data_IF_213644416222
#
_entry.id   IF_213644416222
#
_cell.length_a   1.000
_cell.length_b   1.000
_cell.length_c   1.000
_cell.angle_alpha   90.00
_cell.angle_beta   90.00
_cell.angle_gamma   90.00
#
_symmetry.space_group_name_H-M   'P 1'
#
loop_
_entity.id
_entity.type
_entity.pdbx_description
1 polymer ?
#
# COMPACT_ATOMS: atom_id res chain seq x y z
N UNK A 1 1.02 10.87 19.30
CA UNK A 1 0.27 9.99 18.32
C UNK A 1 0.53 8.61 18.75
N UNK A 2 2.30 8.69 18.91
CA UNK A 2 2.96 7.32 19.46
C UNK A 2 2.35 6.34 20.16
N UNK A 3 2.12 6.92 21.23
CA UNK A 3 1.61 6.48 22.55
C UNK A 3 0.52 5.86 22.67
N UNK A 4 -0.51 6.85 21.90
CA UNK A 4 -1.90 5.94 21.60
C UNK A 4 -1.96 4.98 21.20
N UNK A 5 -1.32 4.91 19.60
CA UNK A 5 -1.28 3.25 19.48
C UNK A 5 -0.27 2.66 20.00
N UNK A 6 0.48 2.89 20.93
CA UNK A 6 1.35 1.60 21.98
C UNK A 6 0.17 1.36 22.63
N UNK A 7 -0.40 2.27 23.31
CA UNK A 7 -1.52 1.83 24.41
C UNK A 7 -2.56 1.02 24.03
N UNK A 8 -3.28 1.49 22.80
CA UNK A 8 -4.15 1.04 22.24
C UNK A 8 -3.82 -1.00 21.98
N UNK A 9 -2.89 -1.01 21.00
CA UNK A 9 -2.20 -2.22 20.61
C UNK A 9 -1.74 -2.82 21.93
N UNK A 10 -1.34 -2.49 23.39
CA UNK A 10 -0.84 -3.03 24.13
C UNK A 10 -2.14 -4.09 24.95
N UNK A 11 -3.17 -2.78 24.99
CA UNK A 11 -4.46 -3.51 25.46
C UNK A 11 -5.01 -4.69 24.53
N UNK A 12 -4.88 -5.04 23.31
CA UNK A 12 -4.83 -6.21 22.51
C UNK A 12 -4.28 -7.19 22.01
N UNK A 13 -5.01 -8.48 22.87
CA UNK A 13 -4.39 -9.66 22.51
C UNK A 13 -4.51 -10.06 21.16
N UNK A 14 -3.17 -9.83 20.60
CA UNK A 14 -3.77 -10.02 18.75
C UNK A 14 -2.61 -11.12 18.26
N UNK A 15 -2.11 -12.30 19.05
CA UNK A 15 -1.33 -13.30 19.32
C UNK A 15 -0.50 -13.32 18.45
N UNK A 16 0.06 -11.81 18.24
CA UNK A 16 1.49 -11.33 17.08
C UNK A 16 2.38 -10.62 18.23
N UNK A 17 3.86 -10.61 18.14
CA UNK A 17 4.69 -9.92 18.50
C UNK A 17 5.13 -8.64 17.62
N UNK A 18 4.23 -7.13 18.21
CA UNK A 18 4.47 -6.19 17.95
C UNK A 18 6.02 -5.54 18.25
N UNK A 19 6.73 -4.71 17.54
CA UNK A 19 7.61 -4.04 17.72
C UNK A 19 7.43 -2.45 16.91
N UNK A 20 7.50 -1.22 17.81
CA UNK A 20 7.67 -0.23 17.25
C UNK A 20 8.79 0.27 16.60
N UNK A 21 9.19 1.16 15.58
CA UNK A 21 10.07 2.10 15.19
C UNK A 21 9.77 3.65 15.29
N UNK A 22 9.94 4.30 15.92
CA UNK A 22 9.87 5.07 16.20
C UNK A 22 10.59 6.57 15.74
N UNK A 23 9.47 6.98 15.12
CA UNK A 23 10.25 8.45 14.42
C UNK A 23 10.45 9.79 14.75
N UNK A 24 11.42 10.26 15.41
CA UNK A 24 11.38 11.45 15.87
C UNK A 24 11.02 12.83 14.48
N UNK A 25 10.95 12.71 13.36
CA UNK A 25 11.21 13.40 12.60
C UNK A 25 10.52 12.47 11.36
N UNK A 26 9.80 13.30 10.49
CA UNK A 26 9.53 12.32 9.59
C UNK A 26 10.30 11.88 8.66
N UNK A 27 10.58 10.20 8.26
CA UNK A 27 11.88 10.05 7.45
C UNK A 27 11.12 9.68 6.06
N UNK A 28 9.36 9.66 5.66
CA UNK A 28 8.68 9.22 4.46
C UNK A 28 8.71 8.12 4.34
N UNK A 29 8.22 7.38 3.41
CA UNK A 29 8.12 5.82 3.32
C UNK A 29 9.60 5.34 3.12
N UNK A 30 10.37 5.42 2.76
CA UNK A 30 11.49 4.58 2.24
C UNK A 30 12.71 4.78 3.68
N UNK A 31 12.38 5.87 4.45
CA UNK A 31 13.28 6.20 5.60
C UNK A 31 13.02 5.13 6.57
N UNK A 32 11.33 5.21 6.48
CA UNK A 32 10.64 4.63 7.87
C UNK A 32 10.83 3.06 7.69
N UNK A 33 11.18 2.66 6.23
CA UNK A 33 11.07 1.05 6.28
C UNK A 33 12.43 0.97 6.35
N UNK A 34 13.91 1.81 6.28
CA UNK A 34 15.23 1.76 6.50
C UNK A 34 15.20 0.82 7.52
N UNK A 35 14.61 2.12 8.81
CA UNK A 35 14.99 2.40 10.10
C UNK A 35 14.11 1.41 10.95
N UNK A 36 12.30 1.22 10.56
CA UNK A 36 12.38 -0.15 10.94
C UNK A 36 12.96 -1.50 10.70
N UNK A 37 13.21 -1.66 9.06
CA UNK A 37 14.07 -2.99 8.73
C UNK A 37 15.11 -3.47 9.47
N UNK A 38 15.90 -2.64 10.31
CA UNK A 38 16.69 -2.80 11.34
C UNK A 38 16.53 -3.54 12.33
N UNK A 39 15.26 -3.88 12.43
CA UNK A 39 14.80 -4.87 13.30
C UNK A 39 13.91 -6.52 13.11
N UNK A 40 14.38 -6.00 11.59
CA UNK A 40 13.81 -7.72 10.79
C UNK A 40 15.24 -8.63 10.30
N UNK A 41 14.83 -9.77 10.47
CA UNK A 41 15.91 -10.78 10.44
C UNK A 41 15.47 -11.72 9.24
N UNK A 42 14.50 -11.45 8.83
CA UNK A 42 13.91 -12.60 7.47
C UNK A 42 14.80 -12.24 6.12
N UNK A 43 14.96 -13.03 5.37
CA UNK A 43 15.47 -13.15 4.19
C UNK A 43 14.41 -11.74 2.95
N UNK A 44 13.23 -11.96 3.37
CA UNK A 44 12.43 -11.19 2.85
C UNK A 44 10.82 -10.55 3.97
N UNK A 45 10.19 -9.59 3.34
CA UNK A 45 9.25 -9.12 4.56
C UNK A 45 8.41 -7.97 3.31
N UNK A 46 7.10 -8.14 4.12
CA UNK A 46 5.87 -7.25 3.89
C UNK A 46 5.83 -6.03 4.36
N UNK A 47 5.71 -4.73 3.53
CA UNK A 47 4.99 -3.50 4.19
C UNK A 47 3.87 -3.58 3.22
N UNK A 48 3.09 -3.12 3.98
CA UNK A 48 1.49 -2.56 4.35
C UNK A 48 1.31 -1.01 5.15
N UNK A 49 0.66 -0.43 4.19
CA UNK A 49 0.20 0.84 4.37
C UNK A 49 -0.93 0.96 5.81
N UNK A 50 -0.56 1.62 6.68
CA UNK A 50 -1.13 1.76 7.95
C UNK A 50 -2.91 2.28 7.42
N UNK A 51 -3.35 2.75 6.51
CA UNK A 51 -4.21 3.23 6.18
C UNK A 51 -5.34 2.57 4.98
N UNK A 52 -4.46 1.54 4.86
CA UNK A 52 -5.02 0.34 3.85
C UNK A 52 -5.87 -1.12 4.75
N UNK A 53 -6.92 -0.73 3.83
CA UNK A 53 -8.00 -2.19 4.40
C UNK A 53 -8.07 -3.17 2.97
N UNK A 54 -7.95 -4.35 3.05
CA UNK A 54 -8.05 -5.43 1.95
C UNK A 54 -8.16 -6.78 1.73
N UNK A 55 -8.67 -7.43 1.37
CA UNK A 55 -8.97 -8.79 1.42
C UNK A 55 -7.87 -9.82 0.28
N UNK A 56 -7.18 -8.68 -0.22
CA UNK A 56 -5.58 -9.27 -1.08
C UNK A 56 -5.40 -10.70 -0.64
N UNK A 57 -4.92 -11.77 -1.57
CA UNK A 57 -4.03 -12.85 -0.69
C UNK A 57 -2.55 -12.24 -1.01
N UNK A 58 -1.79 -11.67 0.38
CA UNK A 58 -0.38 -11.56 0.13
C UNK A 58 0.58 -12.26 0.02
N UNK A 59 0.08 -14.07 -0.48
CA UNK A 59 0.48 -15.28 -0.33
C UNK A 59 0.98 -15.37 -1.96
N UNK A 60 0.25 -14.78 -2.80
CA UNK A 60 0.54 -13.94 -4.43
C UNK A 60 1.54 -13.57 -4.31
N UNK A 61 2.26 -12.18 -3.78
CA UNK A 61 3.20 -11.11 -3.46
C UNK A 61 4.44 -12.03 -3.12
N UNK A 62 4.96 -13.07 -2.99
CA UNK A 62 6.16 -14.04 -2.50
C UNK A 62 6.54 -14.79 -4.04
N UNK A 63 5.76 -14.79 -4.81
CA UNK A 63 6.16 -15.25 -6.00
C UNK A 63 7.38 -14.95 -6.76
N UNK A 64 7.36 -13.80 -6.53
CA UNK A 64 8.57 -12.66 -7.20
C UNK A 64 9.14 -11.90 -6.12
N UNK A 65 10.66 -11.58 -6.12
CA UNK A 65 10.91 -10.52 -5.20
C UNK A 65 10.73 -9.31 -5.83
N UNK A 66 11.24 -8.66 -4.36
CA UNK A 66 10.45 -7.03 -4.56
C UNK A 66 9.21 -6.73 -5.63
N UNK A 67 8.35 -7.22 -5.11
CA UNK A 67 6.49 -6.98 -5.62
C UNK A 67 6.13 -6.19 -4.83
N UNK A 68 5.07 -4.97 -5.99
CA UNK A 68 3.81 -4.48 -5.41
C UNK A 68 2.41 -4.89 -5.89
N UNK A 69 1.70 -5.05 -4.56
CA UNK A 69 0.61 -5.13 -5.24
C UNK A 69 0.13 -4.45 -6.21
N UNK A 70 -0.74 -4.51 -7.22
CA UNK A 70 -1.65 -3.63 -8.22
C UNK A 70 -3.07 -3.65 -8.29
N UNK A 71 -4.24 -2.77 -8.29
CA UNK A 71 -5.40 -3.18 -8.22
C UNK A 71 -5.48 -2.16 -9.23
N UNK A 72 -6.77 -2.11 -10.03
CA UNK A 72 -7.36 -1.54 -11.17
C UNK A 72 -7.41 -0.03 -10.82
N UNK A 73 -7.25 0.93 -11.40
CA UNK A 73 -7.26 2.33 -11.15
C UNK A 73 -8.52 2.44 -10.71
N UNK A 74 -9.21 3.17 -9.57
CA UNK A 74 -10.30 3.50 -9.76
C UNK A 74 -10.36 4.93 -9.35
N UNK A 75 -11.24 5.99 -9.89
CA UNK A 75 -12.10 7.04 -9.42
C UNK A 75 -13.50 7.55 -8.80
N UNK A 76 -13.23 7.88 -7.93
CA UNK A 76 -14.33 8.94 -6.79
C UNK A 76 -14.74 9.82 -8.27
N UNK A 77 -14.63 10.28 -9.53
CA UNK A 77 -15.03 11.22 -10.40
C UNK A 77 -16.07 10.62 -11.53
N UNK A 78 -17.18 11.21 -11.99
CA UNK A 78 -17.38 10.58 -13.32
C UNK A 78 -15.87 10.66 -14.25
N UNK A 79 -16.21 9.79 -15.14
CA UNK A 79 -15.10 9.56 -16.56
C UNK A 79 -15.95 10.28 -18.15
N UNK A 80 -15.06 11.21 -18.39
CA UNK A 80 -15.75 11.43 -19.87
C UNK A 80 -14.73 11.47 -20.66
N UNK A 81 -15.58 11.13 -22.23
CA UNK A 81 -15.20 10.62 -23.19
C UNK A 81 -15.54 11.47 -24.12
N UNK A 82 -14.60 12.40 -24.74
CA UNK A 82 -14.57 13.80 -25.09
C UNK A 82 -13.77 13.77 -26.51
N UNK A 83 -15.21 14.39 -27.88
CA UNK A 83 -14.54 14.74 -28.97
C UNK A 83 -14.74 16.19 -29.40
N UNK A 84 -13.34 16.63 -29.34
CA UNK A 84 -13.04 17.95 -29.09
C UNK A 84 -13.90 18.83 -27.54
N UNK A 85 -14.60 19.22 -27.59
CA UNK A 85 -15.83 20.13 -26.88
C UNK A 85 -17.02 18.93 -26.54
N UNK A 86 -17.03 18.29 -27.38
CA UNK A 86 -18.62 17.37 -27.39
C UNK A 86 -18.21 16.31 -26.38
N UNK A 87 -19.27 15.88 -25.28
CA UNK A 87 -18.89 15.02 -24.40
C UNK A 87 -19.76 14.04 -25.11
N UNK A 88 -18.97 12.82 -25.51
CA UNK A 88 -19.64 11.47 -26.23
C UNK A 88 -20.34 10.82 -25.28
N UNK A 89 -19.50 10.24 -24.30
CA UNK A 89 -20.00 9.20 -23.33
C UNK A 89 -19.37 9.93 -21.61
N UNK A 90 -20.32 9.34 -20.76
CA UNK A 90 -19.92 9.82 -19.16
C UNK A 90 -20.42 8.44 -18.67
N UNK A 91 -19.44 8.35 -17.57
CA UNK A 91 -19.16 6.86 -17.04
C UNK A 91 -18.83 7.65 -15.74
N UNK A 92 -20.03 7.33 -14.63
CA UNK A 92 -19.98 7.25 -13.20
C UNK A 92 -19.23 6.44 -12.51
N UNK A 93 -18.43 6.48 -11.88
CA UNK A 93 -17.43 5.75 -10.42
C UNK A 93 -17.16 4.29 -11.34
N UNK A 94 -16.25 4.38 -12.10
CA UNK A 94 -15.80 2.86 -13.15
C UNK A 94 -13.89 2.95 -12.52
N UNK A 95 -13.92 1.64 -12.89
CA UNK A 95 -12.75 1.23 -12.64
C UNK A 95 -11.83 1.56 -14.38
N UNK A 96 -11.06 1.85 -14.22
CA UNK A 96 -10.20 2.50 -15.47
C UNK A 96 -9.66 1.17 -16.13
N UNK A 97 -10.02 0.54 -17.02
CA UNK A 97 -9.54 -0.72 -17.57
C UNK A 97 -7.90 -0.38 -18.01
N UNK A 98 -7.39 -1.25 -18.02
CA UNK A 98 -5.51 -1.45 -18.09
C UNK A 98 -5.11 -0.24 -17.82
N UNK A 99 -5.45 0.31 -16.30
CA UNK A 99 -4.47 1.42 -15.86
C UNK A 99 -4.63 0.38 -14.31
N UNK A 100 -2.81 0.74 -13.48
CA UNK A 100 -2.76 -0.08 -12.57
C UNK A 100 -2.20 1.10 -11.81
N UNK A 101 -2.99 0.72 -10.38
CA UNK A 101 -2.64 1.65 -9.08
C UNK A 101 -1.76 0.93 -7.89
N UNK A 102 -0.73 1.74 -7.73
CA UNK A 102 -0.04 1.01 -6.21
C UNK A 102 -0.89 1.09 -5.08
N UNK A 103 -0.52 -0.44 -4.80
CA UNK A 103 -1.79 -0.55 -3.62
C UNK A 103 -1.45 -0.74 -2.51
N UNK A 104 -0.31 -0.03 -2.07
CA UNK A 104 0.36 0.35 -0.85
C UNK A 104 0.56 -0.61 0.34
N UNK A 105 0.86 -1.88 -0.97
CA UNK A 105 1.15 -3.33 0.03
C UNK A 105 2.51 -4.10 -1.00
N UNK A 106 3.66 -4.35 -0.53
CA UNK A 106 5.05 -4.72 -1.03
C UNK A 106 5.56 -6.23 -0.36
N UNK A 107 6.46 -6.80 -1.52
CA UNK A 107 6.46 -7.60 -0.81
C UNK A 107 8.60 -7.54 -0.98
N UNK A 108 9.22 -7.35 -0.18
CA UNK A 108 10.67 -6.73 0.02
C UNK A 108 11.66 -7.67 0.00
N UNK A 109 12.75 -7.93 -0.78
CA UNK A 109 13.68 -9.02 -0.27
C UNK A 109 14.84 -7.96 0.76
N UNK A 110 15.05 -8.54 1.90
CA UNK A 110 16.01 -7.45 2.86
C UNK A 110 17.22 -6.76 1.98
N UNK A 111 17.37 -7.44 1.18
CA UNK A 111 19.10 -6.17 0.50
C UNK A 111 18.39 -4.91 0.41
N UNK A 112 16.81 -4.55 -0.24
CA UNK A 112 16.73 -3.38 -0.48
C UNK A 112 17.12 -2.44 0.82
N UNK A 113 16.87 -2.85 1.81
CA UNK A 113 17.10 -1.49 3.27
C UNK A 113 18.14 -1.32 3.22
N UNK A 114 19.05 -1.60 2.16
CA UNK A 114 21.06 -0.95 2.35
C UNK A 114 20.91 -0.04 0.79
N UNK A 115 19.61 -0.24 0.19
CA UNK A 115 19.53 0.87 -1.17
C UNK A 115 18.13 1.59 -0.63
N UNK A 116 17.86 2.00 0.73
CA UNK A 116 16.85 2.50 0.60
C UNK A 116 17.23 3.68 1.32
N UNK A 117 16.89 5.10 1.01
CA UNK A 117 17.04 6.69 1.31
C UNK A 117 17.26 6.24 3.00
N UNK A 118 17.75 7.29 3.61
CA UNK A 118 17.91 7.63 4.88
C UNK A 118 16.56 8.67 5.17
N UNK A 119 16.16 9.09 4.38
CA UNK A 119 15.28 9.97 4.36
C UNK A 119 14.58 10.46 2.65
N UNK A 120 13.30 10.06 2.90
CA UNK A 120 12.58 9.97 1.47
C UNK A 120 11.87 9.27 1.25
N UNK A 121 10.55 9.13 0.29
CA UNK A 121 10.20 8.26 -0.11
C UNK A 121 10.30 7.28 -0.85
N UNK A 122 9.89 5.92 -0.88
CA UNK A 122 10.35 4.72 -1.43
C UNK A 122 9.81 4.63 -2.88
N UNK A 123 8.92 5.26 -3.04
CA UNK A 123 7.93 5.93 -4.20
C UNK A 123 8.50 6.63 -5.36
N UNK A 124 9.41 7.64 -4.79
CA UNK A 124 10.25 8.63 -5.46
C UNK A 124 11.77 8.22 -5.57
N UNK A 125 12.33 7.33 -4.65
CA UNK A 125 13.84 6.94 -4.73
C UNK A 125 13.85 5.22 -5.24
N UNK A 126 13.97 4.44 -4.77
CA UNK A 126 14.16 2.93 -5.20
C UNK A 126 12.84 2.30 -6.55
N UNK A 127 11.61 2.61 -6.21
CA UNK A 127 11.23 1.99 -6.76
C UNK A 127 11.58 2.97 -8.62
N UNK A 128 11.62 3.97 -8.85
CA UNK A 128 11.88 4.40 -10.15
C UNK A 128 13.47 3.27 -10.34
N UNK A 129 13.97 3.42 -9.47
CA UNK A 129 15.31 2.79 -9.97
C UNK A 129 15.19 1.73 -10.20
N UNK A 130 14.75 0.75 -9.46
CA UNK A 130 14.46 -0.65 -9.56
C UNK A 130 13.86 -0.94 -10.74
N UNK A 131 12.65 -0.11 -11.20
CA UNK A 131 11.68 -0.45 -12.03
C UNK A 131 12.73 -0.16 -13.67
N UNK A 132 13.58 0.65 -13.94
CA UNK A 132 14.42 1.08 -14.52
C UNK A 132 15.59 0.31 -15.02
N UNK A 133 16.03 -0.67 -13.66
CA UNK A 133 16.85 -2.18 -13.59
C UNK A 133 16.50 -3.31 -13.75
N UNK A 134 14.59 -3.78 -14.13
CA UNK A 134 14.00 -4.85 -13.90
C UNK A 134 14.15 -5.52 -12.64
N UNK A 135 14.24 -4.94 -11.51
CA UNK A 135 14.50 -5.49 -10.66
C UNK A 135 12.90 -5.53 -9.52
N UNK A 136 11.93 -4.73 -9.96
CA UNK A 136 10.79 -4.22 -9.53
C UNK A 136 9.78 -4.95 -10.62
N UNK A 137 9.08 -6.27 -9.49
CA UNK A 137 7.96 -6.63 -10.16
C UNK A 137 6.53 -6.37 -9.69
N UNK A 138 5.08 -6.39 -10.42
CA UNK A 138 3.87 -5.98 -10.13
C UNK A 138 3.23 -7.49 -9.73
N UNK A 139 2.21 -7.98 -9.04
CA UNK A 139 0.96 -8.46 -8.75
C UNK A 139 0.09 -7.73 -8.97
N UNK A 140 -1.14 -8.27 -10.31
CA UNK A 140 -2.08 -7.52 -10.63
C UNK A 140 -3.07 -8.45 -9.85
N UNK A 141 -4.38 -8.03 -9.06
CA UNK A 141 -5.55 -8.10 -8.64
C UNK A 141 -6.25 -7.53 -9.42
N UNK A 142 -7.49 -8.82 -9.51
CA UNK A 142 -8.78 -7.75 -10.03
C UNK A 142 -9.78 -8.28 -8.99
N UNK A 143 -10.15 -7.77 -8.89
CA UNK A 143 -12.05 -8.16 -8.26
C UNK A 143 -11.83 -8.05 -6.56
N UNK A 144 -10.74 -7.74 -5.93
CA UNK A 144 -10.55 -7.48 -4.57
C UNK A 144 -11.43 -6.50 -3.76
N UNK A 145 -11.38 -6.69 -2.69
CA UNK A 145 -11.84 -4.70 -2.21
C UNK A 145 -10.67 -4.62 -1.71
N UNK A 146 -10.41 -2.97 -1.70
CA UNK A 146 -9.50 -2.38 -1.20
C UNK A 146 -10.37 -0.96 -1.10
N UNK A 147 -9.22 -0.68 0.62
CA UNK A 147 -9.76 0.74 1.00
C UNK A 147 -8.35 1.59 1.47
N UNK A 148 -8.61 2.74 1.00
CA UNK A 148 -7.86 3.96 1.82
C UNK A 148 -8.08 4.50 2.66
N UNK A 149 -7.78 5.12 4.03
CA UNK A 149 -8.50 5.18 4.91
C UNK A 149 -8.35 7.04 5.13
N UNK A 150 -8.35 7.58 4.40
CA UNK A 150 -7.22 9.16 3.94
C UNK A 150 -8.47 10.45 5.13
N UNK A 151 -9.86 9.72 5.35
CA UNK A 151 -10.56 10.50 5.80
C UNK A 151 -11.94 9.98 6.70
N UNK A 152 -12.53 10.55 7.25
CA UNK A 152 -13.95 10.24 7.96
C UNK A 152 -14.93 10.02 7.20
N UNK A 153 -15.01 9.97 6.15
CA UNK A 153 -15.80 9.80 4.78
C UNK A 153 -15.54 8.17 4.48
N UNK A 154 -14.32 7.93 4.08
CA UNK A 154 -13.28 6.71 3.78
C UNK A 154 -13.96 5.97 4.75
N UNK A 155 -13.47 6.21 6.27
CA UNK A 155 -13.61 5.50 7.17
C UNK A 155 -15.11 4.97 7.69
N UNK A 156 -16.24 5.56 7.11
CA UNK A 156 -17.99 4.99 7.50
C UNK A 156 -18.00 4.58 6.09
N UNK A 157 -17.56 4.81 4.91
CA UNK A 157 -17.69 3.68 3.54
C UNK A 157 -17.13 2.45 3.89
N UNK A 158 -15.56 2.69 4.32
CA UNK A 158 -15.15 1.29 4.52
C UNK A 158 -15.59 0.22 5.91
N UNK A 159 -16.31 1.18 6.97
CA UNK A 159 -16.77 0.21 8.14
C UNK A 159 -18.53 -0.37 7.34
N UNK A 160 -19.19 -0.35 6.87
CA UNK A 160 -20.41 -0.77 6.02
C UNK A 160 -19.89 -1.65 5.02
N UNK A 161 -18.43 -1.78 4.96
CA UNK A 161 -17.75 -3.09 3.90
C UNK A 161 -17.21 -3.99 4.64
N UNK A 162 -16.47 -3.54 6.16
CA UNK A 162 -15.26 -3.99 6.53
C UNK A 162 -15.73 -5.80 6.75
N UNK A 163 -16.39 -6.01 7.30
CA UNK A 163 -17.25 -7.60 7.86
C UNK A 163 -17.21 -8.24 6.39
N UNK A 164 -17.39 -7.41 5.42
CA UNK A 164 -17.09 -8.51 3.88
C UNK A 164 -16.29 -9.02 3.48
N UNK A 165 -14.48 -7.97 3.91
CA UNK A 165 -13.35 -8.39 3.66
C UNK A 165 -12.54 -8.82 4.58
N UNK A 166 -13.06 -8.97 6.25
CA UNK A 166 -12.51 -9.75 7.46
C UNK A 166 -13.34 -11.30 7.13
N UNK A 167 -12.57 -11.95 6.89
CA UNK A 167 -13.62 -13.37 6.84
C UNK A 167 -12.81 -14.29 8.33
#
# INVERSE_FOLDING_TARGET
KTEMIQNYLDMKNLGIKIKFSIEKLPLGTGGAIKKAGKMISEKSFFVLNGDTITNLDLKKLVKKPNSIAAIELRTKFGILETDNEKINNFREKKEISDTWMNAGIYHLQRQVLKELPNKGDIEKTLFPDYAKKGKLYTIKFKNVKWYSVDSFKDMEECSLEVSKIIK
#
